data_IF_320593886756
#
_entry.id   IF_320593886756
#
_cell.length_a   1.000
_cell.length_b   1.000
_cell.length_c   1.000
_cell.angle_alpha   90.00
_cell.angle_beta   90.00
_cell.angle_gamma   90.00
#
_symmetry.space_group_name_H-M   'P 1'
#
loop_
_entity.id
_entity.type
_entity.pdbx_description
1 polymer ?
#
# COMPACT_ATOMS: atom_id res chain seq x y z
N UNK A 1 -60.95 31.24 2.70
CA UNK A 1 -60.43 29.41 2.65
C UNK A 1 -59.72 29.48 1.77
N UNK A 2 -58.49 28.57 1.68
CA UNK A 2 -57.28 27.99 1.63
C UNK A 2 -56.80 27.48 0.70
N UNK A 3 -56.01 28.07 -0.18
CA UNK A 3 -55.63 27.60 -1.56
C UNK A 3 -54.24 25.53 -0.42
N UNK A 4 -54.97 24.75 -1.15
CA UNK A 4 -53.91 23.70 -0.86
C UNK A 4 -53.49 23.28 -1.54
N UNK A 5 -52.21 23.72 -1.92
CA UNK A 5 -50.74 23.37 -2.75
C UNK A 5 -51.25 21.77 -2.40
N UNK A 6 -51.09 20.97 -3.06
CA UNK A 6 -50.54 19.58 -2.77
C UNK A 6 -49.09 19.37 -3.58
N UNK A 7 -48.07 20.00 -3.02
CA UNK A 7 -46.65 19.96 -3.13
C UNK A 7 -46.70 18.09 -3.27
N UNK A 8 -47.14 17.09 -4.38
CA UNK A 8 -46.54 15.57 -4.62
C UNK A 8 -44.97 15.50 -4.68
N UNK A 9 -43.98 15.54 -3.80
CA UNK A 9 -42.29 15.22 -4.11
C UNK A 9 -42.66 13.82 -3.98
N UNK A 10 -42.23 13.61 -5.59
CA UNK A 10 -41.73 12.47 -6.18
C UNK A 10 -40.91 12.08 -5.66
N UNK A 11 -40.56 10.97 -3.96
CA UNK A 11 -39.55 10.41 -4.19
C UNK A 11 -39.15 9.95 -4.92
N UNK A 12 -37.63 10.29 -5.66
CA UNK A 12 -36.59 9.68 -6.30
C UNK A 12 -36.45 8.60 -5.75
N UNK A 13 -36.70 7.10 -6.10
CA UNK A 13 -36.54 5.78 -6.29
C UNK A 13 -34.95 5.37 -6.08
N UNK A 14 -34.66 5.36 -4.87
CA UNK A 14 -33.27 4.77 -4.20
C UNK A 14 -33.04 3.98 -4.95
N UNK A 15 -31.88 3.99 -6.02
CA UNK A 15 -31.09 3.32 -6.68
C UNK A 15 -30.32 2.51 -5.92
N UNK A 16 -30.83 1.36 -5.21
CA UNK A 16 -30.42 0.21 -4.78
C UNK A 16 -29.39 -0.55 -5.56
N UNK A 17 -28.33 -0.95 -5.03
CA UNK A 17 -27.10 -1.67 -6.16
C UNK A 17 -27.76 -2.71 -5.24
N UNK A 18 -27.61 -3.78 -6.58
CA UNK A 18 -28.07 -5.34 -5.96
C UNK A 18 -27.43 -6.08 -5.18
N UNK A 19 -27.93 -6.60 -4.28
CA UNK A 19 -27.16 -7.46 -3.25
C UNK A 19 -25.56 -8.27 -3.86
N UNK A 20 -25.68 -8.73 -5.13
CA UNK A 20 -24.93 -9.48 -5.73
C UNK A 20 -23.79 -8.46 -6.15
N UNK A 21 -24.20 -7.23 -6.77
CA UNK A 21 -22.91 -6.33 -7.20
C UNK A 21 -22.26 -5.50 -5.30
N UNK A 22 -22.86 -5.19 -4.62
CA UNK A 22 -22.40 -5.24 -3.18
C UNK A 22 -21.67 -6.42 -3.00
N UNK A 23 -22.09 -7.18 -3.08
CA UNK A 23 -21.56 -8.61 -2.18
C UNK A 23 -20.25 -8.90 -2.90
N UNK A 24 -19.74 -8.41 -4.23
CA UNK A 24 -18.59 -8.29 -5.13
C UNK A 24 -17.90 -7.48 -4.12
N UNK A 25 -18.08 -5.91 -4.78
CA UNK A 25 -17.52 -4.78 -4.35
C UNK A 25 -17.25 -4.99 -2.66
N UNK A 26 -17.96 -5.53 -2.02
CA UNK A 26 -17.65 -5.77 -0.66
C UNK A 26 -16.23 -7.10 -0.65
N UNK A 27 -16.33 -8.29 -0.67
CA UNK A 27 -15.49 -8.78 -1.04
C UNK A 27 -13.88 -8.44 -1.58
N UNK A 28 -14.10 -7.76 -2.96
CA UNK A 28 -12.49 -6.58 -3.18
C UNK A 28 -11.80 -6.09 -2.68
N UNK A 29 -13.06 -5.39 -1.33
CA UNK A 29 -12.93 -4.34 -0.62
C UNK A 29 -11.69 -5.24 0.52
N UNK A 30 -12.48 -6.12 1.15
CA UNK A 30 -11.58 -6.51 2.36
C UNK A 30 -10.81 -7.78 1.36
N UNK A 31 -10.64 -7.95 0.30
CA UNK A 31 -9.04 -8.25 0.02
C UNK A 31 -8.18 -7.27 -0.07
N UNK A 32 -8.02 -5.95 -0.65
CA UNK A 32 -7.31 -4.81 -0.38
C UNK A 32 -7.24 -4.80 1.02
N UNK A 33 -7.72 -4.65 1.64
CA UNK A 33 -7.57 -4.12 3.26
C UNK A 33 -6.66 -5.31 3.76
N UNK A 34 -6.26 -6.66 3.51
CA UNK A 34 -6.19 -7.85 3.71
C UNK A 34 -4.52 -7.74 3.12
N UNK A 35 -3.86 -7.66 1.82
CA UNK A 35 -2.93 -7.12 1.50
C UNK A 35 -2.51 -5.84 1.95
N UNK A 36 -3.07 -4.83 2.36
CA UNK A 36 -2.93 -3.66 3.27
C UNK A 36 -2.02 -4.17 4.55
N UNK A 37 -3.14 -4.59 5.52
CA UNK A 37 -2.67 -4.78 6.73
C UNK A 37 -1.29 -5.67 6.60
N UNK A 38 -1.26 -6.75 5.58
CA UNK A 38 -0.11 -7.72 5.45
C UNK A 38 1.09 -7.16 5.11
N UNK A 39 0.90 -6.30 4.71
CA UNK A 39 2.11 -5.21 4.22
C UNK A 39 2.43 -4.32 4.96
N UNK A 40 1.50 -3.60 6.06
CA UNK A 40 1.78 -2.40 7.20
C UNK A 40 3.03 -3.30 8.15
N UNK A 41 2.00 -4.97 8.53
CA UNK A 41 3.06 -5.48 9.04
C UNK A 41 4.18 -6.02 9.16
N UNK A 42 4.42 -6.25 7.82
CA UNK A 42 6.01 -6.53 7.20
C UNK A 42 6.96 -5.32 7.31
N UNK A 43 5.80 -4.28 6.90
CA UNK A 43 7.22 -2.34 7.02
C UNK A 43 7.46 -2.14 8.56
N UNK A 44 6.56 -2.76 9.63
CA UNK A 44 6.81 -2.43 10.69
C UNK A 44 8.03 -3.50 11.70
N UNK A 45 7.78 -4.86 10.53
CA UNK A 45 8.99 -5.09 11.34
C UNK A 45 10.39 -4.93 10.64
N UNK A 46 10.29 -4.53 9.52
CA UNK A 46 11.84 -3.93 8.84
C UNK A 46 12.07 -2.65 9.57
N UNK A 47 10.87 -1.82 10.01
CA UNK A 47 11.52 -0.81 10.77
C UNK A 47 11.83 -0.54 12.28
N UNK A 48 11.19 -2.00 12.53
CA UNK A 48 11.77 -2.25 14.04
C UNK A 48 13.55 -3.20 14.11
N UNK A 49 13.56 -3.86 12.92
CA UNK A 49 15.28 -4.38 12.40
C UNK A 49 15.08 -5.59 12.92
N UNK A 50 13.76 -5.91 12.86
CA UNK A 50 13.53 -7.31 13.29
C UNK A 50 13.21 -8.49 11.57
N UNK A 51 13.47 -7.57 10.38
CA UNK A 51 13.00 -8.19 9.20
C UNK A 51 14.93 -7.86 8.31
N UNK A 52 14.92 -8.96 7.40
CA UNK A 52 15.87 -8.49 6.23
C UNK A 52 15.66 -8.40 4.93
N UNK A 53 16.31 -8.35 3.78
CA UNK A 53 15.82 -8.40 2.48
C UNK A 53 15.44 -9.52 1.80
N UNK A 54 15.75 -10.49 2.39
CA UNK A 54 15.86 -11.73 1.84
C UNK A 54 14.11 -12.45 2.86
N UNK A 55 13.79 -12.16 3.54
CA UNK A 55 12.73 -12.33 4.40
C UNK A 55 11.39 -11.31 4.03
N UNK A 56 12.05 -10.32 3.47
CA UNK A 56 10.96 -9.29 3.12
C UNK A 56 10.97 -9.86 1.63
N UNK A 57 11.60 -9.97 0.83
CA UNK A 57 11.30 -11.12 -0.49
C UNK A 57 10.67 -11.72 -1.00
N UNK A 58 11.36 -12.82 0.22
CA UNK A 58 9.83 -14.07 0.40
C UNK A 58 8.39 -14.01 0.93
N UNK A 59 8.48 -13.17 1.70
CA UNK A 59 6.90 -12.54 2.11
C UNK A 59 6.43 -11.64 1.42
N UNK A 60 6.43 -10.97 0.03
CA UNK A 60 6.00 -10.15 -0.94
C UNK A 60 5.88 -11.43 -2.12
N UNK A 61 6.56 -12.40 -1.82
CA UNK A 61 6.51 -13.39 -3.13
C UNK A 61 5.41 -14.33 -2.75
N UNK A 62 5.61 -15.00 -1.66
CA UNK A 62 4.16 -15.14 -0.55
C UNK A 62 2.93 -14.87 -0.88
N UNK A 63 2.62 -13.29 -0.91
CA UNK A 63 1.23 -12.80 -1.06
C UNK A 63 1.21 -12.54 -1.96
N UNK A 64 1.97 -12.51 -3.55
CA UNK A 64 1.57 -12.52 -4.70
C UNK A 64 1.49 -14.01 -5.56
N UNK A 65 1.90 -14.81 -4.67
CA UNK A 65 1.35 -16.41 -5.22
C UNK A 65 0.62 -16.46 -5.12
N UNK A 66 -0.13 -15.83 -3.76
CA UNK A 66 -1.88 -16.14 -3.76
C UNK A 66 -2.74 -15.76 -4.61
N UNK A 67 -2.51 -14.33 -5.61
CA UNK A 67 -3.35 -13.98 -6.55
C UNK A 67 -2.58 -14.40 -8.11
N UNK A 68 -1.15 -15.08 -7.93
CA UNK A 68 -0.54 -15.36 -9.53
C UNK A 68 -1.10 -16.62 -9.69
N UNK A 69 -2.41 -16.83 -9.80
CA UNK A 69 -2.77 -18.49 -10.29
C UNK A 69 -2.28 -18.77 -11.86
N UNK A 70 -1.70 -20.32 -11.72
CA UNK A 70 -1.47 -21.06 -12.91
C UNK A 70 -2.47 -20.70 -13.71
N UNK A 71 -1.71 -20.15 -15.14
CA UNK A 71 -3.01 -20.18 -16.31
C UNK A 71 -3.99 -18.92 -15.70
N UNK A 72 -3.11 -18.16 -14.80
CA UNK A 72 -3.41 -16.12 -15.53
C UNK A 72 -2.87 -16.05 -16.56
N UNK A 73 -3.56 -14.43 -17.28
CA UNK A 73 -3.20 -14.33 -18.11
C UNK A 73 -1.90 -13.38 -18.24
N UNK A 74 -0.75 -12.83 -18.48
CA UNK A 74 0.69 -12.60 -18.10
C UNK A 74 0.01 -10.77 -17.94
N UNK A 75 -0.78 -10.07 -18.43
CA UNK A 75 -1.63 -8.48 -18.21
C UNK A 75 -1.82 -8.96 -16.86
N UNK A 76 -2.08 -9.66 -16.28
CA UNK A 76 -3.26 -9.73 -14.75
C UNK A 76 -2.36 -10.24 -13.92
N UNK A 77 -0.81 -10.66 -14.33
CA UNK A 77 0.13 -11.47 -13.41
C UNK A 77 1.06 -9.95 -13.35
N UNK A 78 0.95 -9.19 -14.24
CA UNK A 78 1.48 -7.86 -14.26
C UNK A 78 0.66 -6.89 -12.98
N UNK A 79 -0.40 -6.78 -13.46
CA UNK A 79 -1.53 -6.01 -12.29
C UNK A 79 -1.12 -6.23 -11.23
N UNK A 80 -1.12 -7.48 -10.68
CA UNK A 80 -1.10 -8.32 -9.64
C UNK A 80 0.15 -7.16 -8.72
N UNK A 81 1.66 -7.95 -9.69
CA UNK A 81 2.69 -7.33 -9.14
C UNK A 81 2.72 -6.22 -8.90
N UNK A 82 2.11 -4.76 -10.36
CA UNK A 82 1.75 -3.23 -10.26
C UNK A 82 1.12 -3.24 -8.33
N UNK A 83 0.22 -3.80 -8.23
CA UNK A 83 -1.17 -3.83 -7.12
C UNK A 83 -0.10 -3.86 -5.87
N UNK A 84 0.78 -4.91 -5.52
CA UNK A 84 1.09 -5.27 -4.45
C UNK A 84 2.65 -4.35 -4.44
N UNK A 85 3.22 -4.37 -5.13
CA UNK A 85 4.26 -3.21 -5.17
C UNK A 85 3.85 -1.90 -4.88
N UNK A 86 2.99 -1.44 -5.31
CA UNK A 86 2.30 -0.13 -5.09
C UNK A 86 1.76 0.24 -3.84
N UNK A 87 1.14 -0.89 -3.17
CA UNK A 87 0.99 -0.93 -1.23
C UNK A 87 2.33 -1.22 -0.76
N UNK A 88 3.46 -1.82 -0.82
CA UNK A 88 4.50 -1.76 -0.48
C UNK A 88 5.00 -0.50 -0.27
N UNK A 89 5.00 0.14 -1.46
CA UNK A 89 5.53 1.53 -1.64
C UNK A 89 4.73 2.62 -0.78
N UNK A 90 3.44 2.78 -0.48
CA UNK A 90 2.78 3.51 0.15
C UNK A 90 2.57 3.54 1.40
N UNK A 91 2.74 1.95 2.46
CA UNK A 91 2.64 1.85 3.47
C UNK A 91 4.22 2.12 3.83
N UNK A 92 5.95 2.12 3.26
CA UNK A 92 6.55 2.47 3.52
C UNK A 92 6.33 3.80 3.59
N UNK A 93 6.21 4.72 2.76
CA UNK A 93 5.81 5.82 2.67
C UNK A 93 5.43 6.85 3.95
N UNK A 94 3.75 6.07 4.39
CA UNK A 94 3.41 6.00 5.52
C UNK A 94 3.94 6.00 6.81
N UNK A 95 4.89 5.05 6.45
CA UNK A 95 5.58 4.53 8.48
C UNK A 95 6.77 5.51 8.51
N UNK A 96 7.36 5.68 7.22
CA UNK A 96 8.63 6.91 7.28
C UNK A 96 8.03 7.98 7.85
N UNK A 97 6.97 9.00 7.21
CA UNK A 97 6.44 9.94 7.49
C UNK A 97 6.14 9.86 8.71
N UNK A 98 4.98 9.03 9.03
CA UNK A 98 4.47 8.93 10.60
C UNK A 98 5.69 8.80 11.61
N UNK A 99 6.92 7.97 11.18
CA UNK A 99 8.12 7.85 12.17
C UNK A 99 8.66 9.64 12.71
N UNK A 100 8.78 10.03 11.32
CA UNK A 100 9.87 11.09 11.56
C UNK A 100 8.56 12.31 12.21
N UNK A 101 7.13 12.36 11.95
CA UNK A 101 6.48 13.29 12.64
C UNK A 101 6.15 12.37 13.90
N UNK A 102 6.69 12.02 14.74
CA UNK A 102 6.49 11.03 15.81
C UNK A 102 7.91 11.86 16.83
N UNK A 103 9.02 11.55 15.99
CA UNK A 103 10.10 12.56 16.29
C UNK A 103 9.89 13.87 16.75
N UNK A 104 9.62 14.76 15.73
CA UNK A 104 9.47 16.18 15.39
C UNK A 104 8.25 16.51 16.87
N UNK A 105 7.28 15.89 16.85
CA UNK A 105 6.74 16.22 18.06
C UNK A 105 7.18 16.01 19.48
N UNK A 106 8.18 15.01 19.54
CA UNK A 106 8.33 14.73 21.03
C UNK A 106 9.96 15.86 20.94
N UNK A 107 10.50 16.44 20.36
CA UNK A 107 11.58 17.48 20.27
C UNK A 107 11.27 19.02 20.89
N UNK A 108 9.71 18.66 22.04
CA UNK A 108 10.02 20.03 22.39
C UNK A 108 10.87 20.07 23.65
N UNK A 109 11.28 18.92 24.05
CA UNK A 109 12.29 19.10 25.65
C UNK A 109 13.50 18.33 25.13
N UNK A 110 14.20 17.71 23.71
CA UNK A 110 15.29 17.43 23.19
C UNK A 110 16.38 18.15 22.89
N UNK A 111 17.94 17.57 22.39
CA UNK A 111 19.32 17.89 22.42
C UNK A 111 18.59 17.91 21.21
N UNK A 112 18.75 19.14 20.40
CA UNK A 112 18.37 18.90 18.51
C UNK A 112 19.06 17.55 17.57
N UNK A 113 20.55 17.90 18.25
CA UNK A 113 21.53 16.82 17.04
C UNK A 113 21.09 15.16 17.62
N UNK A 114 20.81 14.45 18.66
CA UNK A 114 20.34 13.87 18.00
C UNK A 114 18.65 13.02 17.26
N UNK A 115 18.08 13.98 17.27
CA UNK A 115 16.78 14.19 16.28
C UNK A 115 17.01 14.11 15.16
N UNK A 116 17.87 15.08 14.46
CA UNK A 116 18.59 15.02 13.10
C UNK A 116 18.97 13.51 12.67
N UNK A 117 19.73 12.78 13.53
CA UNK A 117 20.43 11.78 13.45
C UNK A 117 19.16 10.36 13.27
N UNK A 118 18.47 10.60 14.24
CA UNK A 118 17.04 9.56 13.87
C UNK A 118 16.32 10.20 13.14
N UNK A 119 16.16 11.37 12.36
CA UNK A 119 15.80 11.64 11.21
C UNK A 119 16.30 11.26 10.31
N UNK A 120 17.68 11.37 9.93
CA UNK A 120 18.84 10.43 8.92
C UNK A 120 18.67 8.61 8.54
N UNK A 121 18.05 8.50 10.00
CA UNK A 121 18.04 6.96 9.91
C UNK A 121 16.42 6.32 9.21
N UNK A 122 15.37 7.50 9.64
CA UNK A 122 14.77 6.70 9.35
C UNK A 122 14.25 6.86 7.00
N UNK A 123 15.22 8.12 6.92
CA UNK A 123 14.91 8.27 6.14
C UNK A 123 15.96 7.31 4.72
N UNK A 124 16.95 7.11 5.56
CA UNK A 124 17.88 5.72 4.84
C UNK A 124 17.45 4.29 5.02
N UNK A 125 16.27 4.10 6.39
CA UNK A 125 15.67 2.65 5.95
C UNK A 125 14.66 3.16 4.91
N UNK A 126 13.67 4.29 5.04
CA UNK A 126 12.90 4.39 3.80
C UNK A 126 14.11 4.08 1.96
N UNK A 127 14.68 4.53 2.22
CA UNK A 127 15.39 4.46 0.75
C UNK A 127 15.41 3.23 0.49
N UNK A 128 16.14 2.44 1.45
CA UNK A 128 17.08 1.16 1.12
C UNK A 128 15.71 0.13 1.28
N UNK A 129 14.66 0.47 1.53
CA UNK A 129 13.36 -0.39 1.54
C UNK A 129 12.45 -0.24 0.59
N UNK A 130 12.63 1.17 -0.64
CA UNK A 130 12.29 1.47 -1.79
C UNK A 130 13.05 0.55 -2.61
N UNK A 131 14.71 -0.03 -2.38
CA UNK A 131 15.35 -0.03 -3.28
C UNK A 131 15.23 -1.94 -2.92
N UNK A 132 15.08 -2.23 -1.84
CA UNK A 132 14.23 -3.54 -1.74
C UNK A 132 13.11 -3.96 -2.46
N UNK A 133 11.97 -3.04 -2.37
CA UNK A 133 11.05 -3.24 -3.26
C UNK A 133 11.14 -3.23 -4.97
N UNK A 134 11.81 -2.46 -5.04
CA UNK A 134 12.50 -2.71 -6.64
C UNK A 134 13.33 -3.61 -7.18
N UNK A 135 14.02 -4.03 -6.37
CA UNK A 135 14.60 -5.33 -6.64
C UNK A 135 13.72 -6.74 -6.87
N UNK A 136 13.01 -6.58 -5.63
CA UNK A 136 11.98 -7.61 -5.36
C UNK A 136 10.97 -7.76 -6.54
N UNK A 137 10.61 -6.72 -7.52
CA UNK A 137 9.33 -6.43 -8.33
C UNK A 137 10.18 -6.98 -9.80
N UNK A 138 11.64 -6.70 -9.64
CA UNK A 138 12.52 -7.11 -11.56
C UNK A 138 12.85 -8.25 -10.97
N UNK A 139 13.29 -8.81 -10.22
CA UNK A 139 13.38 -10.32 -9.71
C UNK A 139 12.18 -11.41 -9.98
N UNK A 140 11.02 -11.34 -9.51
CA UNK A 140 9.81 -11.65 -9.13
C UNK A 140 9.40 -11.76 -10.74
N UNK A 141 9.44 -10.80 -11.37
CA UNK A 141 8.96 -10.49 -13.13
C UNK A 141 9.87 -11.30 -13.84
N UNK A 142 11.42 -11.42 -13.34
CA UNK A 142 12.14 -12.16 -14.61
C UNK A 142 11.95 -13.79 -14.32
N UNK A 143 11.24 -14.22 -13.28
CA UNK A 143 11.10 -15.77 -12.43
C UNK A 143 10.01 -15.90 -13.70
N UNK A 144 9.07 -14.92 -13.30
CA UNK A 144 7.55 -14.80 -14.28
C UNK A 144 7.43 -14.70 -15.90
N UNK A 145 8.77 -14.74 -16.42
CA UNK A 145 8.80 -14.51 -17.95
C UNK A 145 7.84 -12.79 -18.11
N UNK A 146 8.20 -12.00 -17.69
CA UNK A 146 7.39 -10.49 -17.65
C UNK A 146 8.44 -9.71 -17.45
N UNK A 147 8.05 -8.63 -18.21
CA UNK A 147 9.12 -7.29 -18.71
C UNK A 147 9.16 -6.32 -17.50
N UNK A 148 10.61 -5.79 -16.84
CA UNK A 148 9.82 -5.80 -15.04
C UNK A 148 9.66 -4.39 -15.37
N UNK A 149 9.85 -3.27 -16.51
CA UNK A 149 9.55 -2.36 -17.18
C UNK A 149 7.65 -2.19 -16.87
N UNK A 150 7.85 -3.26 -16.99
CA UNK A 150 5.37 -3.20 -17.04
C UNK A 150 5.18 -3.38 -16.02
N UNK A 151 5.73 -4.20 -14.96
CA UNK A 151 5.45 -4.57 -13.85
C UNK A 151 5.84 -3.03 -12.73
N UNK A 152 6.90 -2.04 -13.31
CA UNK A 152 7.22 -1.33 -11.93
C UNK A 152 6.16 0.08 -11.84
N UNK A 153 6.58 0.03 -10.29
CA UNK A 153 5.88 1.40 -9.93
C UNK A 153 6.94 2.33 -9.28
N UNK A 154 6.26 3.47 -9.33
CA UNK A 154 7.63 4.82 -9.73
C UNK A 154 7.78 4.66 -7.59
N UNK A 155 8.55 5.40 -7.43
CA UNK A 155 9.00 5.37 -5.95
C UNK A 155 7.96 6.73 -5.55
N UNK A 156 7.62 6.86 -3.86
CA UNK A 156 6.75 7.92 -3.37
C UNK A 156 7.68 8.96 -3.16
N UNK A 157 7.39 10.45 -2.95
CA UNK A 157 8.24 11.10 -2.74
C UNK A 157 7.91 11.47 -0.78
N UNK A 158 9.24 11.43 -0.02
CA UNK A 158 8.63 11.97 1.55
C UNK A 158 8.07 13.31 1.68
N UNK A 159 7.63 13.29 2.75
CA UNK A 159 6.81 14.57 2.96
C UNK A 159 7.78 15.62 3.20
N UNK A 160 8.29 16.55 2.44
CA UNK A 160 9.23 17.67 2.99
C UNK A 160 10.68 18.03 2.32
N UNK A 161 10.73 17.22 0.93
CA UNK A 161 11.94 18.07 -0.18
C UNK A 161 11.58 19.58 -0.57
#
# INVERSE_FOLDING_TARGET
>A
MGTENKYTIKMKKRKQISDSVFNLLFKDLVESEKIKLYIDDVKQRIYEGEMNQDEFNESLSNLTDRYVKKGLHRSDQASVIRYISAFAKIENNVKANLRAMSIQEKGIDSEEETEELNVQEIIRKYEDTQRWINEWVREYACAHGLDPELVATPNLELMGK
#
